data_IF_814897977078
#
_entry.id   IF_814897977078
#
_cell.length_a   1.000
_cell.length_b   1.000
_cell.length_c   1.000
_cell.angle_alpha   90.00
_cell.angle_beta   90.00
_cell.angle_gamma   90.00
#
_symmetry.space_group_name_H-M   'P 1'
#
loop_
_entity.id
_entity.type
_entity.pdbx_description
1 polymer ?
#
# COMPACT_ATOMS: atom_id res chain seq x y z
N UNK A 1 20.36 21.58 8.72
CA UNK A 1 19.33 23.17 8.97
C UNK A 1 18.00 22.34 8.27
N UNK A 2 16.90 22.77 8.92
CA UNK A 2 16.02 22.15 8.42
C UNK A 2 15.17 22.80 7.48
N UNK A 3 15.36 22.31 6.29
CA UNK A 3 15.04 23.12 4.92
C UNK A 3 13.39 22.79 5.15
N UNK A 4 12.53 24.19 5.47
CA UNK A 4 11.08 24.83 5.53
C UNK A 4 11.10 23.94 3.68
N UNK A 5 9.95 23.13 4.33
CA UNK A 5 9.46 22.43 2.97
C UNK A 5 8.37 22.84 2.32
N UNK A 6 8.21 24.65 3.13
CA UNK A 6 6.99 25.23 2.76
C UNK A 6 6.78 25.85 1.08
N UNK A 7 6.38 25.99 0.26
CA UNK A 7 6.14 26.52 -1.17
C UNK A 7 6.54 28.24 -0.69
N UNK A 8 7.59 28.76 -1.20
CA UNK A 8 7.87 30.10 -0.64
C UNK A 8 6.41 30.86 -1.35
N UNK A 9 6.20 31.66 -0.36
CA UNK A 9 4.58 32.78 -0.74
C UNK A 9 3.38 32.13 -0.33
N UNK A 10 3.10 30.68 0.25
CA UNK A 10 2.24 29.82 1.11
C UNK A 10 2.25 30.59 2.47
N UNK A 11 1.10 31.17 2.55
CA UNK A 11 0.85 31.53 4.27
C UNK A 11 -0.77 31.40 4.74
N UNK A 12 -0.65 30.48 5.44
CA UNK A 12 -2.61 30.26 5.88
C UNK A 12 -2.64 31.34 6.85
N UNK A 13 -3.92 31.92 6.23
CA UNK A 13 -4.67 32.85 6.88
C UNK A 13 -5.10 32.32 8.15
N UNK A 14 -5.17 30.99 9.00
CA UNK A 14 -5.88 30.77 9.66
C UNK A 14 -5.70 30.81 10.73
N UNK A 15 -3.74 31.34 10.70
CA UNK A 15 -3.29 31.88 11.90
C UNK A 15 -3.46 32.99 12.67
N UNK A 16 -4.52 33.96 12.04
CA UNK A 16 -5.25 35.13 12.77
C UNK A 16 -6.52 35.06 13.09
N UNK A 17 -7.45 34.50 12.81
CA UNK A 17 -8.54 34.08 13.53
C UNK A 17 -9.43 32.91 13.87
N UNK A 18 -9.17 32.12 14.61
CA UNK A 18 -9.83 30.49 14.54
C UNK A 18 -11.06 30.57 15.05
N UNK A 19 -11.79 30.29 14.16
CA UNK A 19 -12.95 29.99 14.33
C UNK A 19 -14.02 30.94 13.36
N UNK A 20 -13.92 31.82 12.17
CA UNK A 20 -14.41 32.33 11.47
C UNK A 20 -14.72 31.14 10.25
N UNK A 21 -15.63 31.44 9.79
CA UNK A 21 -16.32 30.58 8.19
C UNK A 21 -15.61 31.34 7.48
N UNK A 22 -15.60 32.32 7.20
CA UNK A 22 -14.93 33.20 5.88
C UNK A 22 -13.32 33.44 6.05
N UNK A 23 -12.73 33.53 7.05
CA UNK A 23 -11.12 33.25 6.94
C UNK A 23 -11.14 31.32 6.61
N UNK A 24 -11.51 30.59 7.28
CA UNK A 24 -11.70 28.74 6.71
C UNK A 24 -11.74 29.19 5.28
N UNK A 25 -13.27 29.41 4.81
CA UNK A 25 -13.04 29.34 3.33
C UNK A 25 -11.99 30.13 2.76
N UNK A 26 -11.77 31.22 3.08
CA UNK A 26 -10.41 31.63 2.27
C UNK A 26 -9.39 31.58 2.48
N UNK A 27 -9.04 30.59 3.78
CA UNK A 27 -7.73 29.62 3.93
C UNK A 27 -7.85 28.46 2.79
N UNK A 28 -8.82 27.80 2.47
CA UNK A 28 -9.08 26.51 2.02
C UNK A 28 -8.88 27.26 0.15
N UNK A 29 -9.59 28.35 -0.10
CA UNK A 29 -9.19 28.76 -1.74
C UNK A 29 -7.78 28.77 -1.93
N UNK A 30 -7.06 29.73 -0.39
CA UNK A 30 -5.79 30.01 -0.91
C UNK A 30 -5.20 28.67 -0.81
N UNK A 31 -4.84 27.49 -0.12
CA UNK A 31 -4.61 26.67 0.00
C UNK A 31 -4.64 26.01 -1.58
N UNK A 32 -6.04 25.88 -1.81
CA UNK A 32 -6.08 25.01 -3.73
C UNK A 32 -5.29 25.72 -4.69
N UNK A 33 -5.25 26.75 -4.62
CA UNK A 33 -4.37 27.64 -5.41
C UNK A 33 -3.16 27.60 -5.57
N UNK A 34 -2.90 26.82 -3.89
CA UNK A 34 -1.24 26.68 -3.92
C UNK A 34 -0.92 25.72 -4.26
N UNK A 35 -2.20 24.55 -4.21
CA UNK A 35 -1.53 23.08 -4.53
C UNK A 35 -1.61 23.52 -6.26
N UNK A 36 -2.60 23.31 -6.86
CA UNK A 36 -2.15 23.69 -8.27
C UNK A 36 -1.10 24.54 -8.69
N UNK A 37 -0.63 25.85 -8.17
CA UNK A 37 0.61 26.27 -8.52
C UNK A 37 1.48 25.74 -7.88
N UNK A 38 2.21 25.42 -7.08
CA UNK A 38 3.15 25.15 -5.87
C UNK A 38 3.18 23.29 -5.87
N UNK A 39 1.96 22.79 -6.10
CA UNK A 39 2.29 21.10 -5.79
C UNK A 39 3.23 20.61 -5.80
N UNK A 40 3.61 19.42 -5.21
CA UNK A 40 4.32 18.20 -5.83
C UNK A 40 3.41 17.14 -6.10
N UNK A 41 3.68 16.83 -7.32
CA UNK A 41 2.70 15.25 -8.14
C UNK A 41 3.02 14.28 -7.09
N UNK A 42 1.65 13.46 -7.22
CA UNK A 42 1.69 12.21 -6.33
C UNK A 42 0.96 11.24 -6.98
N UNK A 43 1.23 10.09 -6.91
CA UNK A 43 0.49 8.86 -7.28
C UNK A 43 -0.55 8.88 -6.02
N UNK A 44 -1.47 8.30 -6.35
CA UNK A 44 -2.87 7.83 -5.00
C UNK A 44 -2.78 6.96 -5.70
N UNK A 45 -2.73 5.65 -4.88
CA UNK A 45 -2.86 3.99 -5.13
C UNK A 45 -3.98 3.59 -3.71
N UNK A 46 -5.09 3.15 -3.84
CA UNK A 46 -6.01 2.59 -3.55
C UNK A 46 -5.06 1.17 -2.70
N UNK A 47 -5.61 0.62 -1.35
CA UNK A 47 -4.50 0.25 -1.12
C UNK A 47 -5.62 -1.18 -0.77
N UNK A 48 -6.61 -1.16 0.37
CA UNK A 48 -7.47 -1.93 0.87
C UNK A 48 -8.78 -1.47 1.27
N UNK A 49 -10.16 -2.10 1.10
CA UNK A 49 -11.07 -1.96 1.81
C UNK A 49 -11.75 -2.96 2.65
N UNK A 50 -12.36 -2.78 3.83
CA UNK A 50 -12.84 -3.48 4.81
C UNK A 50 -14.13 -2.90 5.37
N UNK A 51 -15.26 -3.93 5.28
CA UNK A 51 -16.15 -3.68 5.31
C UNK A 51 -16.82 -4.43 6.82
N UNK A 52 -16.46 -3.72 7.90
CA UNK A 52 -17.20 -4.13 9.32
C UNK A 52 -18.45 -5.00 9.18
N UNK A 53 -18.90 -5.92 9.43
CA UNK A 53 -20.05 -6.24 9.64
C UNK A 53 -20.43 -6.66 10.62
N UNK A 54 -21.22 -6.31 11.26
CA UNK A 54 -22.01 -7.27 12.45
C UNK A 54 -23.10 -8.24 12.52
N UNK A 55 -23.34 -8.54 10.97
CA UNK A 55 -24.01 -9.19 10.19
C UNK A 55 -23.59 -10.60 9.75
N UNK A 56 -23.92 -11.83 10.10
CA UNK A 56 -22.96 -13.23 9.74
C UNK A 56 -23.79 -13.76 8.63
N UNK A 57 -24.87 -12.72 7.95
CA UNK A 57 -25.59 -13.92 6.95
C UNK A 57 -25.55 -12.73 5.19
N UNK A 58 -24.08 -12.32 5.40
CA UNK A 58 -23.58 -11.54 3.72
C UNK A 58 -23.53 -13.18 3.01
N UNK A 59 -24.60 -13.07 1.63
CA UNK A 59 -24.60 -13.73 0.95
C UNK A 59 -23.67 -12.91 -0.59
N UNK A 60 -22.89 -11.93 -0.60
CA UNK A 60 -21.96 -11.60 -1.52
C UNK A 60 -20.99 -10.68 -0.84
N UNK A 61 -19.97 -11.73 -1.95
CA UNK A 61 -18.24 -11.24 -2.00
C UNK A 61 -18.41 -9.66 -2.01
N UNK A 62 -17.98 -8.71 -1.38
CA UNK A 62 -17.59 -7.51 -1.50
C UNK A 62 -16.02 -7.47 -1.54
N UNK A 63 -15.42 -6.67 -2.44
CA UNK A 63 -14.53 -6.32 -3.17
C UNK A 63 -13.43 -5.77 -2.54
N UNK A 64 -12.75 -6.63 -1.43
CA UNK A 64 -11.36 -5.86 -0.42
C UNK A 64 -10.24 -5.14 -0.74
N UNK A 65 -10.09 -5.41 -1.73
CA UNK A 65 -8.98 -4.71 -2.78
C UNK A 65 -9.59 -4.01 -4.42
N UNK A 66 -9.99 -2.67 -3.56
CA UNK A 66 -9.96 -1.82 -4.75
C UNK A 66 -8.78 -1.70 -5.77
N UNK A 67 -8.40 -2.27 -6.72
CA UNK A 67 -7.36 -2.15 -7.57
C UNK A 67 -8.05 -0.61 -8.28
N UNK A 68 -6.83 0.16 -8.49
CA UNK A 68 -6.90 1.84 -8.78
C UNK A 68 -5.88 2.44 -8.88
N UNK A 69 -5.54 3.28 -9.62
CA UNK A 69 -4.74 4.63 -9.62
C UNK A 69 -5.16 5.90 -9.99
N UNK A 70 -4.35 6.46 -9.42
CA UNK A 70 -4.77 7.92 -9.39
C UNK A 70 -3.72 8.96 -9.36
N UNK A 71 -4.21 10.55 -9.59
CA UNK A 71 -3.01 11.51 -9.76
C UNK A 71 -3.64 12.49 -9.01
N UNK A 72 -2.46 12.87 -7.77
CA UNK A 72 -2.47 14.39 -7.41
C UNK A 72 -1.38 15.58 -6.96
N UNK A 73 -2.15 16.40 -6.33
CA UNK A 73 -0.76 17.15 -6.09
C UNK A 73 -0.67 17.74 -4.72
N UNK A 74 0.19 17.99 -3.91
CA UNK A 74 0.23 18.36 -2.30
C UNK A 74 1.26 19.22 -2.12
N UNK A 75 0.77 20.00 -1.24
CA UNK A 75 1.59 21.42 0.05
C UNK A 75 1.73 20.98 0.76
N UNK A 76 2.37 21.27 1.74
CA UNK A 76 2.49 21.51 2.91
C UNK A 76 2.77 22.99 3.61
N UNK A 77 1.78 23.77 4.09
CA UNK A 77 1.53 24.69 4.32
C UNK A 77 2.53 25.43 5.60
N UNK A 78 2.79 26.71 5.53
CA UNK A 78 3.53 27.11 7.15
C UNK A 78 3.16 26.24 8.18
N UNK A 79 2.40 26.13 8.63
CA UNK A 79 2.10 25.30 9.78
C UNK A 79 2.75 23.55 9.55
N UNK A 80 2.75 23.33 8.46
CA UNK A 80 2.93 21.96 8.18
C UNK A 80 2.19 20.72 7.97
N UNK A 81 0.87 21.21 7.92
CA UNK A 81 -0.38 20.82 7.51
C UNK A 81 -0.03 20.71 5.97
N UNK A 82 -0.75 19.60 5.98
CA UNK A 82 -0.85 18.99 4.30
C UNK A 82 -2.22 19.38 3.73
N UNK A 83 -1.94 19.80 2.46
CA UNK A 83 -3.23 19.84 1.99
C UNK A 83 -2.61 19.43 0.30
N UNK A 84 -4.07 18.69 -0.41
CA UNK A 84 -3.87 18.10 -1.73
C UNK A 84 -5.23 17.83 -2.27
N UNK A 85 -5.06 17.85 -3.55
CA UNK A 85 -6.11 17.80 -4.73
C UNK A 85 -5.58 16.42 -5.09
N UNK A 86 -6.54 15.22 -5.28
CA UNK A 86 -6.41 14.44 -6.25
C UNK A 86 -7.65 13.92 -7.02
N UNK A 87 -7.54 13.08 -8.27
CA UNK A 87 -8.40 12.61 -8.71
C UNK A 87 -8.13 10.85 -8.92
N UNK A 88 -8.53 9.71 -8.11
CA UNK A 88 -8.69 8.43 -8.27
C UNK A 88 -9.59 8.00 -8.97
N UNK A 89 -9.41 6.67 -10.11
CA UNK A 89 -10.53 5.98 -10.14
C UNK A 89 -10.06 4.42 -9.85
N UNK A 90 -10.95 3.23 -8.95
CA UNK A 90 -10.62 2.42 -8.29
C UNK A 90 -11.64 1.33 -8.61
N UNK A 91 -11.60 -0.25 -8.04
CA UNK A 91 -12.73 -0.92 -8.68
C UNK A 91 -13.39 -1.27 -7.07
N UNK A 92 -14.57 -0.90 -7.10
CA UNK A 92 -15.41 -0.60 -5.52
C UNK A 92 -15.92 -2.13 -5.32
N UNK A 93 -16.78 -1.91 -4.17
CA UNK A 93 -16.95 -3.42 -3.56
C UNK A 93 -17.49 -4.25 -4.75
N UNK A 94 -18.28 -3.79 -5.42
CA UNK A 94 -19.48 -4.53 -6.65
C UNK A 94 -18.45 -5.27 -7.90
N UNK A 95 -17.59 -4.43 -8.08
CA UNK A 95 -16.16 -4.71 -8.99
C UNK A 95 -16.42 -4.07 -10.21
N UNK A 96 -17.40 -2.61 -9.73
CA UNK A 96 -16.65 -1.53 -11.10
C UNK A 96 -16.36 -0.02 -10.66
N UNK A 97 -15.90 0.54 -11.94
CA UNK A 97 -15.21 1.55 -11.53
C UNK A 97 -15.89 2.35 -10.88
N UNK A 98 -15.32 3.28 -10.34
CA UNK A 98 -15.60 4.23 -9.03
C UNK A 98 -14.68 5.25 -9.47
N UNK A 99 -14.53 6.70 -9.96
CA UNK A 99 -14.35 7.65 -9.91
C UNK A 99 -14.11 8.46 -8.75
N UNK A 100 -12.97 9.15 -8.03
CA UNK A 100 -13.46 9.79 -6.87
C UNK A 100 -12.46 10.80 -7.30
N UNK A 101 -12.70 12.34 -7.29
CA UNK A 101 -12.12 13.71 -6.74
C UNK A 101 -12.06 14.41 -5.64
N UNK A 102 -11.47 14.95 -4.85
CA UNK A 102 -11.42 15.15 -3.44
C UNK A 102 -10.42 16.34 -2.99
N UNK A 103 -10.20 17.17 -2.18
CA UNK A 103 -9.94 18.44 -1.41
C UNK A 103 -9.74 17.64 -0.15
N UNK A 104 -8.06 17.40 0.24
CA UNK A 104 -7.77 16.72 1.87
C UNK A 104 -6.44 17.67 2.28
N UNK A 105 -7.34 18.33 3.85
CA UNK A 105 -6.45 18.60 4.66
C UNK A 105 -6.01 17.80 5.58
N UNK A 106 -5.01 17.64 6.27
CA UNK A 106 -4.42 16.61 7.54
C UNK A 106 -3.45 17.94 8.41
N UNK A 107 -3.69 18.07 9.73
CA UNK A 107 -2.92 18.53 10.19
C UNK A 107 -1.85 17.40 10.49
N UNK A 108 -0.19 17.53 10.74
CA UNK A 108 0.61 16.46 10.63
C UNK A 108 1.17 16.89 11.87
N UNK A 109 1.80 16.16 12.12
CA UNK A 109 2.44 15.80 13.94
C UNK A 109 3.94 14.92 14.05
N UNK A 110 5.03 15.34 13.90
CA UNK A 110 6.36 14.31 13.49
C UNK A 110 6.08 13.37 14.84
N UNK A 111 7.11 12.41 14.52
CA UNK A 111 6.50 11.36 15.65
C UNK A 111 8.92 11.28 15.46
N UNK A 112 8.83 11.79 16.69
CA UNK A 112 10.35 12.07 16.88
C UNK A 112 11.34 11.14 17.09
N UNK A 113 12.41 11.62 15.49
CA UNK A 113 13.25 11.08 15.37
C UNK A 113 13.61 9.89 14.11
N UNK A 114 12.28 9.91 13.68
CA UNK A 114 11.85 8.81 12.73
C UNK A 114 11.41 9.13 11.09
N UNK A 115 11.41 10.51 11.06
CA UNK A 115 11.13 10.90 9.99
C UNK A 115 9.46 10.84 9.97
N UNK A 116 9.14 10.15 10.23
CA UNK A 116 7.62 9.51 10.03
C UNK A 116 6.78 10.70 10.43
N UNK A 117 5.24 10.94 10.29
CA UNK A 117 4.25 11.99 10.68
C UNK A 117 2.89 11.18 10.94
N UNK A 118 2.61 11.66 11.84
CA UNK A 118 1.18 11.06 11.71
C UNK A 118 0.02 12.30 11.79
N UNK A 119 -0.94 11.74 11.44
CA UNK A 119 -1.83 13.17 11.07
C UNK A 119 -3.47 12.96 11.56
N UNK A 120 -4.52 13.70 10.99
CA UNK A 120 -5.71 13.68 11.31
C UNK A 120 -6.53 14.78 10.36
N UNK A 121 -7.51 15.12 9.71
CA UNK A 121 -7.90 15.67 8.46
C UNK A 121 -9.24 15.56 8.22
N UNK A 122 -9.32 15.85 6.81
CA UNK A 122 -10.92 15.39 6.26
C UNK A 122 -10.78 15.98 4.73
N UNK A 123 -11.53 14.67 3.94
CA UNK A 123 -11.41 14.91 3.02
C UNK A 123 -12.99 15.02 2.38
N UNK A 124 -13.14 16.27 1.53
CA UNK A 124 -14.14 16.29 0.82
C UNK A 124 -13.53 16.18 -0.66
N UNK A 125 -15.00 14.83 -1.03
CA UNK A 125 -14.79 14.24 -2.35
C UNK A 125 -16.18 14.59 -3.31
N UNK A 126 -16.02 13.80 -4.02
CA UNK A 126 -16.95 14.07 -4.77
C UNK A 126 -16.56 12.47 -5.32
N UNK A 127 -17.67 11.54 -5.36
CA UNK A 127 -17.70 10.05 -6.26
C UNK A 127 -19.01 9.93 -7.34
N UNK A 128 -18.81 9.06 -7.97
CA UNK A 128 -19.75 8.80 -9.15
C UNK A 128 -19.50 7.13 -9.10
N UNK A 129 -20.59 6.47 -8.80
CA UNK A 129 -20.89 4.70 -9.20
C UNK A 129 -22.09 5.01 -9.95
N UNK A 130 -21.52 3.39 -10.37
CA UNK A 130 -22.69 2.69 -11.17
C UNK A 130 -24.08 2.27 -10.74
N UNK A 131 -24.06 2.41 -9.43
CA UNK A 131 -25.13 2.03 -8.79
C UNK A 131 -26.31 3.24 -8.29
N UNK A 132 -25.89 4.52 -8.66
CA UNK A 132 -26.19 5.63 -8.63
C UNK A 132 -26.44 5.84 -9.63
N UNK A 133 -26.34 5.63 -10.63
CA UNK A 133 -26.91 6.39 -12.35
C UNK A 133 -25.69 6.97 -12.56
N UNK A 134 -24.44 6.97 -12.11
CA UNK A 134 -23.36 7.63 -12.46
C UNK A 134 -23.75 9.15 -11.64
N UNK A 135 -24.71 9.63 -10.59
CA UNK A 135 -24.79 10.83 -10.35
C UNK A 135 -23.90 11.19 -8.98
N UNK A 136 -23.10 12.64 -9.72
CA UNK A 136 -22.32 12.55 -8.58
C UNK A 136 -22.71 12.95 -6.96
N UNK A 137 -22.03 12.11 -6.34
CA UNK A 137 -22.55 12.43 -4.93
C UNK A 137 -21.49 13.04 -3.83
N UNK A 138 -21.42 14.33 -2.85
CA UNK A 138 -20.47 14.40 -2.09
C UNK A 138 -20.57 13.38 -0.60
N UNK A 139 -18.91 13.24 -0.50
CA UNK A 139 -18.38 12.55 0.41
C UNK A 139 -17.65 13.34 1.53
N UNK A 140 -18.03 13.82 2.85
CA UNK A 140 -16.93 14.30 3.52
C UNK A 140 -16.89 13.58 4.92
N UNK A 141 -15.34 13.34 4.83
CA UNK A 141 -15.20 11.90 5.10
C UNK A 141 -13.77 12.32 6.39
N UNK A 142 -13.81 11.69 7.47
CA UNK A 142 -12.24 11.79 8.18
C UNK A 142 -11.28 10.92 7.27
N UNK A 143 -9.81 11.58 8.18
CA UNK A 143 -9.38 10.95 7.68
C UNK A 143 -7.53 10.93 8.55
N UNK A 144 -7.14 9.44 8.73
CA UNK A 144 -5.98 10.08 9.92
C UNK A 144 -4.69 9.09 8.76
N UNK A 145 -3.78 9.49 8.64
CA UNK A 145 -2.61 9.50 8.03
C UNK A 145 -1.63 9.17 8.72
N UNK A 146 -0.40 8.17 8.56
CA UNK A 146 0.75 7.25 8.80
C UNK A 146 1.34 7.42 7.62
N UNK A 147 3.10 8.37 7.33
CA UNK A 147 3.84 8.37 6.59
C UNK A 147 5.04 9.28 6.46
N UNK A 148 6.02 9.53 5.50
CA UNK A 148 6.59 10.21 5.25
C UNK A 148 5.93 11.34 4.65
N UNK A 149 7.11 12.46 3.72
CA UNK A 149 6.93 13.61 3.00
C UNK A 149 6.80 12.75 1.30
N UNK A 150 7.63 11.62 1.02
CA UNK A 150 7.44 11.00 -0.05
C UNK A 150 6.20 9.80 -0.14
N UNK A 151 6.14 8.97 0.75
CA UNK A 151 4.99 7.85 1.22
C UNK A 151 4.27 8.37 2.51
N UNK A 152 2.46 8.26 1.97
CA UNK A 152 1.90 8.34 3.31
C UNK A 152 0.65 7.17 3.11
N UNK A 153 0.40 6.43 3.97
CA UNK A 153 -0.54 5.51 4.25
C UNK A 153 -2.17 6.59 4.72
N UNK A 154 -3.19 5.96 3.97
CA UNK A 154 -4.30 6.97 4.63
C UNK A 154 -5.49 5.90 5.10
N UNK A 155 -6.38 6.01 6.04
CA UNK A 155 -7.26 5.59 6.48
C UNK A 155 -8.41 6.43 6.56
N UNK A 156 -9.73 6.04 6.09
CA UNK A 156 -11.04 7.08 5.78
C UNK A 156 -12.07 6.30 6.44
N UNK A 157 -13.05 6.91 6.97
CA UNK A 157 -14.21 5.63 7.45
C UNK A 157 -15.12 5.78 6.41
N UNK A 158 -15.84 5.49 6.23
CA UNK A 158 -17.12 5.68 4.91
C UNK A 158 -18.40 5.65 5.51
N UNK A 159 -19.48 6.10 6.74
CA UNK A 159 -20.48 5.87 7.11
C UNK A 159 -21.49 5.20 6.59
N UNK A 160 -22.04 6.01 5.63
CA UNK A 160 -23.11 5.27 4.59
C UNK A 160 -23.22 4.47 4.29
N UNK A 161 -21.94 3.66 4.06
CA UNK A 161 -21.63 2.21 3.38
C UNK A 161 -20.66 1.59 4.54
N UNK A 162 -20.77 2.03 5.95
CA UNK A 162 -20.10 0.99 6.98
C UNK A 162 -18.47 0.73 6.10
N UNK A 163 -17.75 1.65 5.78
CA UNK A 163 -16.37 1.03 5.05
C UNK A 163 -15.29 1.59 5.21
N UNK A 164 -14.36 0.94 5.73
CA UNK A 164 -12.84 1.54 5.83
C UNK A 164 -12.29 1.50 4.49
N UNK A 165 -12.02 2.67 3.73
CA UNK A 165 -11.18 2.57 2.61
C UNK A 165 -9.85 3.14 3.13
N UNK A 166 -8.50 2.58 2.91
CA UNK A 166 -7.33 2.74 3.01
C UNK A 166 -6.76 2.97 1.52
N UNK A 167 -5.91 3.77 1.31
CA UNK A 167 -4.78 4.04 0.12
C UNK A 167 -3.41 4.67 0.64
N UNK A 168 -2.67 4.57 -0.21
CA UNK A 168 -1.60 5.20 0.00
C UNK A 168 -1.23 6.32 -1.19
N UNK A 169 -0.22 7.22 -1.06
CA UNK A 169 0.18 8.63 -1.73
C UNK A 169 1.67 8.11 -2.06
N UNK A 170 2.69 8.11 -3.26
CA UNK A 170 3.75 8.70 -3.68
C UNK A 170 3.77 9.35 -4.26
N UNK A 171 5.00 10.38 -3.48
CA UNK A 171 5.43 11.85 -4.24
C UNK A 171 6.14 11.49 -5.66
N UNK A 172 6.14 11.72 -7.13
CA UNK A 172 6.64 11.50 -8.09
C UNK A 172 7.72 12.75 -8.46
N UNK A 173 7.37 14.18 -7.45
CA UNK A 173 8.31 15.18 -8.33
C UNK A 173 9.71 15.26 -6.92
N UNK A 174 10.71 14.47 -7.53
CA UNK A 174 11.68 14.94 -6.75
C UNK A 174 12.54 16.09 -6.96
N UNK A 175 12.03 17.09 -8.31
CA UNK A 175 12.81 18.30 -8.61
C UNK A 175 13.22 19.07 -7.59
N UNK A 176 13.06 19.08 -6.36
CA UNK A 176 13.21 20.17 -5.31
C UNK A 176 14.23 19.01 -4.24
N UNK A 177 14.23 18.10 -4.50
CA UNK A 177 15.40 17.57 -3.39
C UNK A 177 16.33 16.36 -4.05
N UNK A 178 16.27 16.72 -5.39
CA UNK A 178 17.86 16.01 -6.13
C UNK A 178 19.07 16.62 -5.48
N UNK A 179 19.14 17.74 -5.02
CA UNK A 179 20.55 18.16 -4.96
C UNK A 179 20.95 18.21 -3.22
N UNK A 180 20.11 17.51 -2.34
CA UNK A 180 21.01 17.04 -1.39
C UNK A 180 22.10 15.80 -1.55
N UNK A 181 23.10 15.90 -1.39
CA UNK A 181 23.97 14.80 -1.12
C UNK A 181 23.79 13.84 -0.08
N UNK A 182 23.70 12.80 -0.52
CA UNK A 182 23.85 11.44 0.54
C UNK A 182 24.57 11.59 1.49
N UNK A 183 24.41 12.24 3.30
CA UNK A 183 25.07 11.94 4.36
C UNK A 183 26.68 11.01 3.40
N UNK A 184 27.62 11.24 3.14
CA UNK A 184 29.37 10.60 3.15
C UNK A 184 29.32 9.36 3.96
N UNK A 185 28.43 9.33 5.50
CA UNK A 185 28.15 8.33 6.36
C UNK A 185 26.63 7.34 5.75
N UNK A 186 26.18 7.52 5.01
CA UNK A 186 25.06 6.52 4.83
C UNK A 186 25.52 5.60 3.99
N UNK A 187 24.71 4.11 4.84
CA UNK A 187 24.85 3.21 4.65
C UNK A 187 24.57 2.36 2.91
N UNK A 188 23.64 3.48 2.80
CA UNK A 188 23.03 3.39 1.28
C UNK A 188 23.85 3.79 0.08
N UNK A 189 24.06 2.93 -0.43
CA UNK A 189 24.62 3.58 -1.88
C UNK A 189 24.28 3.18 -3.26
N UNK A 190 24.05 4.29 -3.79
CA UNK A 190 23.96 3.48 -5.69
C UNK A 190 24.44 2.66 -6.01
N UNK A 191 24.16 1.92 -7.05
CA UNK A 191 24.46 0.84 -8.15
C UNK A 191 24.96 -0.02 -6.80
N UNK A 192 24.47 -0.91 -5.83
CA UNK A 192 24.76 -2.09 -5.36
C UNK A 192 23.90 -3.08 -5.01
N UNK A 193 24.45 -3.79 -5.03
CA UNK A 193 23.81 -5.04 -4.75
C UNK A 193 23.45 -5.70 -3.75
N UNK A 194 22.18 -6.43 -3.35
CA UNK A 194 21.65 -6.38 -1.82
C UNK A 194 21.31 -8.39 -1.95
N UNK A 195 22.20 -9.45 -1.50
CA UNK A 195 21.31 -10.43 -1.55
C UNK A 195 21.07 -10.98 -0.16
N UNK A 196 19.93 -11.32 -0.11
CA UNK A 196 19.09 -11.14 1.00
C UNK A 196 18.53 -12.89 1.28
N UNK A 197 17.95 -13.61 2.49
CA UNK A 197 17.06 -14.51 2.61
C UNK A 197 16.41 -14.47 4.08
N UNK A 198 15.40 -14.96 4.05
CA UNK A 198 14.37 -15.07 5.66
C UNK A 198 13.61 -15.84 5.54
N UNK A 199 13.06 -15.89 6.77
CA UNK A 199 11.73 -16.64 6.69
C UNK A 199 10.47 -15.89 7.28
N UNK A 200 9.35 -15.99 7.18
CA UNK A 200 7.91 -15.36 8.16
C UNK A 200 6.82 -16.70 8.34
N UNK A 201 6.03 -15.47 8.18
CA UNK A 201 4.42 -16.11 8.44
C UNK A 201 3.62 -15.86 7.08
N UNK A 202 3.09 -16.60 5.91
CA UNK A 202 2.24 -16.10 5.34
C UNK A 202 0.27 -16.64 5.62
N UNK A 203 0.06 -15.42 5.72
CA UNK A 203 -1.46 -15.51 5.85
C UNK A 203 -2.18 -15.97 4.30
N UNK A 204 -2.79 -16.55 3.99
CA UNK A 204 -3.31 -16.91 2.93
C UNK A 204 -5.41 -16.74 3.17
N UNK A 205 -5.89 -15.46 2.17
CA UNK A 205 -7.49 -15.34 2.18
C UNK A 205 -7.74 -16.25 1.03
N UNK A 206 -8.36 -17.16 1.32
CA UNK A 206 -9.12 -17.75 0.43
C UNK A 206 -10.55 -17.52 -0.74
N UNK A 207 -10.92 -16.23 0.10
CA UNK A 207 -11.98 -16.05 -0.32
C UNK A 207 -13.66 -16.74 0.13
N UNK A 208 -14.76 -16.12 0.16
CA UNK A 208 -15.78 -17.24 0.77
C UNK A 208 -16.00 -18.19 -0.78
N UNK A 209 -15.37 -18.14 -1.61
CA UNK A 209 -15.84 -19.46 -2.55
C UNK A 209 -15.48 -20.91 -2.27
N UNK A 210 -14.37 -20.58 -1.23
CA UNK A 210 -13.51 -22.13 -0.22
C UNK A 210 -14.39 -21.88 1.37
N UNK A 211 -15.41 -21.31 1.44
CA UNK A 211 -15.72 -21.47 2.78
C UNK A 211 -16.67 -23.03 2.83
N UNK A 212 -16.44 -23.80 4.14
CA UNK A 212 -15.72 -23.78 4.81
C UNK A 212 -13.79 -24.18 5.03
N UNK A 213 -13.23 -23.91 4.35
CA UNK A 213 -12.17 -24.51 4.56
C UNK A 213 -10.99 -23.73 5.13
N UNK A 214 -10.75 -24.00 6.44
CA UNK A 214 -10.03 -23.20 6.94
C UNK A 214 -8.85 -23.55 6.71
N UNK A 215 -7.57 -22.83 6.09
CA UNK A 215 -6.25 -23.32 5.54
C UNK A 215 -5.74 -22.27 7.18
N UNK A 216 -4.90 -23.38 7.45
CA UNK A 216 -3.69 -22.98 8.05
C UNK A 216 -2.77 -22.14 7.85
N UNK A 217 -2.48 -21.18 8.25
CA UNK A 217 -1.41 -19.88 8.11
C UNK A 217 0.09 -20.84 8.50
N UNK A 218 0.61 -20.87 7.38
CA UNK A 218 2.11 -21.71 7.95
C UNK A 218 3.68 -20.54 7.91
N UNK A 219 4.29 -21.36 7.72
CA UNK A 219 5.66 -20.57 7.43
C UNK A 219 6.09 -20.55 6.35
N UNK A 220 6.34 -18.89 6.09
CA UNK A 220 7.17 -19.30 4.70
C UNK A 220 8.67 -18.71 4.76
N UNK A 221 9.62 -19.72 3.67
CA UNK A 221 11.24 -19.03 3.47
C UNK A 221 10.93 -17.96 1.62
N UNK A 222 12.06 -17.59 2.09
CA UNK A 222 12.39 -16.58 0.76
C UNK A 222 14.00 -16.40 0.82
N UNK A 223 14.23 -16.16 -0.82
CA UNK A 223 15.74 -15.76 -0.94
C UNK A 223 15.23 -14.68 -1.82
N UNK A 224 16.34 -13.46 -2.63
CA UNK A 224 16.24 -12.59 -3.41
C UNK A 224 17.16 -11.72 -3.35
N UNK A 225 17.54 -10.66 -4.26
CA UNK A 225 18.39 -10.24 -4.67
C UNK A 225 17.93 -8.85 -5.23
N UNK A 226 18.17 -7.55 -4.98
CA UNK A 226 17.95 -6.51 -5.02
C UNK A 226 19.09 -5.79 -5.27
N UNK A 227 18.91 -4.78 -6.93
CA UNK A 227 19.61 -3.80 -7.19
C UNK A 227 19.19 -2.56 -7.24
N UNK A 228 19.90 -1.88 -6.56
CA UNK A 228 19.73 -0.34 -6.34
C UNK A 228 20.19 0.48 -7.76
N UNK A 229 19.40 0.93 -8.24
CA UNK A 229 19.62 1.76 -9.07
C UNK A 229 19.07 3.32 -8.81
N UNK A 230 20.15 4.05 -8.37
CA UNK A 230 20.26 5.34 -7.92
C UNK A 230 19.96 5.10 -6.03
N UNK A 231 19.25 6.36 -6.07
CA UNK A 231 19.05 7.06 -4.44
C UNK A 231 17.50 6.15 -4.32
N UNK A 232 16.36 6.11 -5.34
CA UNK A 232 15.36 5.64 -4.61
C UNK A 232 14.46 4.48 -5.03
N UNK A 233 15.46 4.06 -6.12
CA UNK A 233 15.17 3.17 -7.07
C UNK A 233 15.39 1.56 -7.21
N UNK A 234 15.43 0.63 -6.78
CA UNK A 234 15.51 -0.66 -6.84
C UNK A 234 14.67 -1.90 -7.72
N UNK A 235 15.31 -2.81 -8.15
CA UNK A 235 14.81 -4.00 -9.02
C UNK A 235 14.85 -5.02 -8.27
N UNK A 236 14.15 -5.52 -7.65
CA UNK A 236 13.72 -6.86 -6.89
C UNK A 236 13.54 -7.96 -7.06
N UNK A 237 14.21 -9.09 -7.27
CA UNK A 237 13.83 -10.70 -7.92
C UNK A 237 14.08 -11.76 -6.77
N UNK A 238 12.99 -12.17 -6.59
CA UNK A 238 12.45 -13.05 -4.99
C UNK A 238 12.19 -14.19 -5.50
N UNK A 239 12.50 -15.99 -5.15
CA UNK A 239 11.85 -16.75 -4.87
C UNK A 239 11.32 -16.92 -3.06
N UNK A 240 9.72 -17.69 -3.27
CA UNK A 240 9.40 -17.85 -1.61
C UNK A 240 8.94 -19.49 -1.84
N UNK A 241 8.76 -19.96 -1.21
CA UNK A 241 7.97 -21.25 -0.60
C UNK A 241 7.09 -21.00 0.74
N UNK A 242 6.17 -21.26 0.45
CA UNK A 242 5.28 -22.09 2.00
C UNK A 242 4.57 -23.26 1.43
N UNK A 243 4.20 -23.99 2.75
CA UNK A 243 3.50 -24.93 2.53
C UNK A 243 2.01 -24.75 3.71
N UNK A 244 0.49 -25.30 3.32
CA UNK A 244 -0.19 -24.90 3.95
C UNK A 244 -0.88 -25.51 3.52
N UNK A 245 -1.52 -26.14 4.91
CA UNK A 245 -2.22 -27.13 4.93
C UNK A 245 -4.11 -26.61 4.32
N UNK A 246 -4.86 -27.51 3.74
CA UNK A 246 -5.68 -26.75 3.37
C UNK A 246 -6.84 -27.67 3.96
N UNK A 247 -8.11 -27.39 4.49
CA UNK A 247 -9.12 -28.51 5.17
C UNK A 247 -10.57 -28.12 4.05
N UNK A 248 -10.88 -29.15 3.30
CA UNK A 248 -11.80 -29.21 2.74
C UNK A 248 -13.09 -29.60 3.24
N UNK A 249 -14.15 -28.76 2.89
CA UNK A 249 -15.45 -28.34 3.40
C UNK A 249 -15.98 -30.25 3.79
N UNK A 250 -16.14 -30.45 4.60
CA UNK A 250 -17.49 -31.96 4.47
C UNK A 250 -16.14 -33.11 4.74
N UNK A 251 -15.35 -32.71 5.03
CA UNK A 251 -13.92 -33.85 5.27
C UNK A 251 -12.74 -33.38 6.79
N UNK A 252 -12.77 -34.51 7.47
CA UNK A 252 -12.20 -33.94 8.86
C UNK A 252 -10.43 -33.73 8.19
N UNK A 253 -10.21 -34.25 6.97
CA UNK A 253 -8.41 -34.43 6.58
C UNK A 253 -8.15 -33.02 6.27
N UNK A 254 -6.88 -32.47 6.49
CA UNK A 254 -6.27 -31.27 5.87
C UNK A 254 -5.12 -32.35 5.29
N UNK A 255 -5.44 -31.53 4.05
CA UNK A 255 -4.03 -31.71 2.54
C UNK A 255 -3.01 -30.73 2.67
N UNK A 256 -1.74 -31.36 2.26
CA UNK A 256 -0.96 -30.06 2.45
C UNK A 256 -0.70 -29.63 1.19
N UNK A 257 -0.97 -28.30 1.05
CA UNK A 257 -0.32 -27.81 -0.52
C UNK A 257 1.07 -27.10 -0.68
N UNK A 258 2.49 -27.26 -1.55
CA UNK A 258 2.96 -26.38 -1.69
C UNK A 258 2.55 -25.29 -2.34
N UNK A 259 3.26 -23.73 -2.10
CA UNK A 259 3.32 -22.85 -2.80
C UNK A 259 4.81 -22.38 -3.17
N UNK A 260 5.52 -22.09 -4.17
CA UNK A 260 6.61 -21.64 -5.04
C UNK A 260 6.52 -20.46 -5.58
N UNK A 261 6.58 -19.02 -5.14
CA UNK A 261 6.26 -18.06 -6.08
C UNK A 261 7.94 -17.25 -6.29
N UNK A 262 8.23 -16.87 -7.66
CA UNK A 262 9.25 -16.18 -8.35
C UNK A 262 8.43 -14.77 -8.79
N UNK A 263 9.19 -14.15 -8.25
CA UNK A 263 8.72 -12.64 -8.67
C UNK A 263 9.90 -11.53 -8.81
N UNK A 264 9.47 -10.63 -9.88
CA UNK A 264 10.20 -9.88 -10.40
C UNK A 264 9.27 -8.22 -9.96
N UNK A 265 9.91 -7.16 -9.32
CA UNK A 265 9.16 -6.14 -8.51
C UNK A 265 10.48 -4.81 -8.70
N UNK A 266 9.52 -4.00 -9.34
CA UNK A 266 10.31 -2.47 -9.24
C UNK A 266 9.60 -2.15 -7.60
N UNK A 267 10.54 -1.53 -7.12
CA UNK A 267 10.77 -0.78 -5.74
C UNK A 267 11.18 0.65 -5.55
N UNK A 268 10.26 1.68 -4.67
CA UNK A 268 10.89 2.83 -4.44
C UNK A 268 11.32 3.23 -2.69
N UNK A 269 11.95 3.36 -2.89
CA UNK A 269 12.55 3.70 -1.74
C UNK A 269 12.96 4.89 -1.21
N UNK A 270 12.81 5.42 -0.04
CA UNK A 270 13.17 6.13 1.13
C UNK A 270 14.20 6.45 2.00
N UNK A 271 14.86 7.16 2.32
CA UNK A 271 15.82 7.16 3.46
C UNK A 271 15.10 7.71 4.83
N UNK A 272 14.76 7.40 5.60
CA UNK A 272 14.08 7.86 7.03
C UNK A 272 14.83 8.27 7.56
N UNK A 273 15.86 7.79 7.94
CA UNK A 273 17.28 7.64 8.93
C UNK A 273 18.24 7.20 8.26
N UNK A 274 19.57 7.69 8.72
CA UNK A 274 20.68 7.17 8.01
C UNK A 274 21.05 5.39 7.90
N UNK A 275 20.29 4.58 8.63
CA UNK A 275 20.35 3.20 8.58
C UNK A 275 19.11 2.37 8.61
N UNK A 276 17.88 3.18 8.10
CA UNK A 276 16.92 3.25 8.06
C UNK A 276 16.03 3.42 6.76
N UNK A 277 15.89 2.97 6.10
CA UNK A 277 15.07 2.59 4.77
C UNK A 277 13.43 1.99 4.65
N UNK A 278 12.55 3.08 4.03
CA UNK A 278 11.36 2.72 4.18
C UNK A 278 11.16 2.08 2.41
N UNK A 279 10.17 1.05 2.10
CA UNK A 279 9.95 0.85 0.81
C UNK A 279 8.71 0.37 0.51
N UNK A 280 8.44 0.33 -0.99
CA UNK A 280 6.68 -0.12 -1.28
C UNK A 280 7.91 -0.50 -2.74
N UNK A 281 6.77 -1.76 -2.79
CA UNK A 281 7.28 -2.55 -4.27
C UNK A 281 5.72 -2.87 -5.29
N UNK A 282 6.44 -3.10 -6.37
CA UNK A 282 5.31 -3.86 -7.46
C UNK A 282 5.52 -3.78 -8.39
N UNK A 283 5.00 -5.56 -9.02
CA UNK A 283 5.30 -5.88 -10.15
C UNK A 283 5.06 -7.27 -10.18
N UNK A 284 5.32 -8.31 -10.66
CA UNK A 284 4.76 -9.51 -11.33
C UNK A 284 5.23 -11.05 -11.00
N UNK A 285 4.54 -11.42 -10.32
CA UNK A 285 4.80 -13.27 -9.48
C UNK A 285 4.88 -14.11 -10.93
N UNK A 286 5.21 -15.68 -10.63
CA UNK A 286 4.74 -16.72 -11.49
C UNK A 286 4.89 -17.74 -10.28
N UNK A 287 3.79 -18.18 -9.93
CA UNK A 287 3.35 -19.43 -8.61
C UNK A 287 3.24 -20.48 -9.38
N UNK A 288 3.42 -21.30 -8.39
CA UNK A 288 3.59 -22.71 -9.07
C UNK A 288 2.79 -23.15 -7.08
N UNK A 289 1.50 -24.34 -8.05
CA UNK A 289 0.94 -25.04 -6.62
C UNK A 289 0.98 -26.25 -7.06
N UNK A 290 1.22 -26.69 -6.06
CA UNK A 290 1.65 -27.96 -6.31
C UNK A 290 0.86 -28.88 -5.03
N UNK A 291 -0.46 -30.02 -4.99
CA UNK A 291 -1.17 -30.45 -3.85
C UNK A 291 -1.76 -32.02 -4.43
N UNK A 292 -2.54 -32.39 -3.28
CA UNK A 292 -3.27 -33.64 -3.47
C UNK A 292 -4.32 -33.52 -4.86
N UNK A 293 -4.91 -32.52 -5.21
CA UNK A 293 -5.87 -32.15 -6.09
C UNK A 293 -4.98 -31.99 -7.46
N UNK A 294 -3.89 -31.86 -7.81
CA UNK A 294 -2.98 -31.58 -8.78
C UNK A 294 -2.02 -30.69 -8.70
N UNK A 295 -1.81 -30.16 -9.80
CA UNK A 295 -0.73 -29.21 -10.27
C UNK A 295 -1.61 -28.22 -10.79
N UNK A 296 -1.07 -26.42 -10.44
CA UNK A 296 -0.90 -25.13 -11.53
C UNK A 296 -0.51 -24.16 -11.26
N UNK A 297 -0.54 -23.53 -12.12
CA UNK A 297 0.72 -22.19 -12.04
C UNK A 297 -0.52 -21.07 -12.11
N UNK A 298 0.09 -19.94 -11.95
CA UNK A 298 -0.36 -18.70 -12.06
C UNK A 298 0.68 -17.58 -12.42
N UNK A 299 -0.21 -16.48 -13.20
CA UNK A 299 0.90 -15.22 -13.53
C UNK A 299 -0.20 -14.19 -13.42
N UNK A 300 0.66 -13.84 -11.91
CA UNK A 300 -0.05 -12.58 -11.41
C UNK A 300 0.45 -11.49 -10.70
N UNK A 301 -0.20 -9.96 -10.25
CA UNK A 301 0.62 -9.27 -9.81
C UNK A 301 1.62 -9.75 -8.69
N UNK A 302 1.93 -9.11 -8.07
CA UNK A 302 2.18 -9.28 -6.62
C UNK A 302 2.59 -7.85 -6.20
N UNK A 303 2.71 -7.23 -4.90
CA UNK A 303 3.07 -6.02 -3.99
C UNK A 303 3.86 -6.08 -3.01
N UNK A 304 4.73 -5.41 -2.54
CA UNK A 304 5.74 -5.18 -1.26
C UNK A 304 5.50 -3.80 -0.27
N UNK A 305 5.77 -4.53 0.67
CA UNK A 305 5.95 -3.07 2.09
C UNK A 305 6.88 -3.66 2.68
N UNK A 306 7.78 -2.72 3.04
CA UNK A 306 9.00 -2.82 3.93
C UNK A 306 10.05 -2.22 4.35
N UNK A 307 10.62 -2.04 5.09
CA UNK A 307 11.81 -1.58 5.89
C UNK A 307 13.28 -2.28 5.80
N UNK A 308 14.00 -1.89 5.35
CA UNK A 308 15.31 -2.26 5.73
C UNK A 308 16.43 -1.25 6.41
N UNK A 309 16.86 -2.18 7.47
CA UNK A 309 17.60 -1.40 8.45
C UNK A 309 19.25 -2.22 8.51
N UNK A 310 19.77 -1.24 7.85
CA UNK A 310 21.72 -1.44 7.76
C UNK A 310 21.96 -1.30 9.68
N UNK A 311 22.56 -2.56 9.58
CA UNK A 311 23.39 -2.92 11.24
C UNK A 311 24.65 -2.49 10.54
N UNK A 312 25.35 -2.58 9.26
CA UNK A 312 26.47 -2.21 8.72
C UNK A 312 26.50 -1.89 7.70
N UNK A 313 27.37 -1.04 6.92
CA UNK A 313 27.63 -1.06 5.55
C UNK A 313 27.58 -2.12 4.61
N UNK A 314 27.43 -3.20 5.01
CA UNK A 314 27.60 -4.72 4.13
C UNK A 314 26.27 -5.54 4.32
N UNK A 315 26.00 -5.21 5.87
CA UNK A 315 24.79 -6.12 6.54
C UNK A 315 23.53 -5.40 6.94
N UNK A 316 22.57 -6.03 6.64
CA UNK A 316 21.03 -5.41 6.79
C UNK A 316 20.31 -6.51 7.46
N UNK A 317 19.22 -6.10 8.02
CA UNK A 317 17.70 -6.74 8.08
C UNK A 317 16.81 -5.76 7.64
N UNK A 318 15.75 -6.92 7.15
CA UNK A 318 14.61 -6.56 6.14
C UNK A 318 13.37 -6.78 6.64
N UNK A 319 12.51 -6.35 6.89
CA UNK A 319 11.04 -6.60 7.46
C UNK A 319 10.32 -6.36 5.81
N UNK A 320 9.56 -7.19 5.81
CA UNK A 320 9.09 -7.09 4.21
C UNK A 320 7.35 -7.29 4.49
N UNK A 321 6.76 -7.00 4.13
CA UNK A 321 4.99 -7.59 3.81
C UNK A 321 5.06 -7.98 2.18
N UNK A 322 4.66 -8.94 1.98
CA UNK A 322 4.60 -9.67 0.22
C UNK A 322 3.03 -10.06 0.12
N UNK A 323 2.52 -9.53 -0.81
CA UNK A 323 1.12 -9.72 -1.19
C UNK A 323 1.24 -10.56 -2.93
N UNK A 324 0.82 -11.56 -2.74
CA UNK A 324 0.83 -12.26 -3.98
C UNK A 324 -0.70 -12.58 -4.23
N UNK A 325 -1.76 -12.21 -5.54
CA UNK A 325 -2.52 -12.35 -6.54
C UNK A 325 -3.07 -13.57 -7.30
N UNK A 326 -2.00 -14.61 -6.56
CA UNK A 326 -2.28 -15.92 -7.54
C UNK A 326 -3.86 -16.21 -8.18
N UNK A 327 -3.92 -17.20 -9.06
CA UNK A 327 -5.39 -17.43 -9.08
C UNK A 327 -4.67 -18.87 -9.71
N UNK A 328 -5.23 -20.17 -9.27
CA UNK A 328 -5.56 -21.33 -9.68
C UNK A 328 -6.77 -22.31 -9.92
N UNK A 329 -6.36 -22.74 -11.03
CA UNK A 329 -7.57 -23.65 -11.16
C UNK A 329 -7.58 -25.32 -10.88
N UNK A 330 -8.37 -25.77 -10.21
CA UNK A 330 -8.04 -27.46 -10.10
C UNK A 330 -9.77 -27.63 -10.30
N UNK A 331 -9.67 -29.41 -10.39
CA UNK A 331 -10.88 -30.02 -10.11
C UNK A 331 -10.76 -30.61 -9.16
N UNK A 332 -12.11 -30.92 -8.28
CA UNK A 332 -12.22 -31.63 -7.30
C UNK A 332 -12.52 -33.00 -7.05
N UNK A 333 -11.55 -33.87 -7.67
CA UNK A 333 -12.24 -35.31 -8.26
C UNK A 333 -13.67 -35.93 -7.38
N UNK A 334 -13.67 -35.69 -6.54
CA UNK A 334 -14.80 -36.24 -5.49
C UNK A 334 -16.35 -35.73 -6.30
N UNK A 335 -16.07 -34.70 -7.14
CA UNK A 335 -17.32 -34.11 -7.11
C UNK A 335 -17.50 -34.14 -8.81
N UNK A 336 -15.95 -33.55 -9.55
CA UNK A 336 -16.12 -33.27 -10.72
C UNK A 336 -16.74 -31.86 -11.08
N UNK A 337 -16.91 -31.08 -9.98
CA UNK A 337 -16.90 -29.65 -9.88
C UNK A 337 -15.19 -28.88 -10.03
N UNK A 338 -15.02 -27.91 -11.29
CA UNK A 338 -14.16 -27.33 -11.26
C UNK A 338 -14.36 -25.79 -10.83
N UNK A 339 -13.37 -26.03 -10.09
CA UNK A 339 -12.90 -24.76 -8.96
C UNK A 339 -11.62 -23.59 -9.24
N UNK A 340 -11.58 -22.55 -8.76
CA UNK A 340 -10.92 -21.53 -8.75
C UNK A 340 -10.43 -20.86 -7.43
N UNK A 341 -9.22 -21.46 -7.30
CA UNK A 341 -8.50 -20.89 -5.89
C UNK A 341 -7.75 -19.27 -6.59
N UNK A 342 -8.37 -18.11 -6.18
CA UNK A 342 -7.82 -17.05 -5.61
C UNK A 342 -7.73 -16.75 -4.74
N UNK A 343 -6.13 -17.35 -4.02
CA UNK A 343 -5.59 -16.55 -2.50
C UNK A 343 -4.56 -15.74 -2.44
N UNK A 344 -5.68 -14.89 -2.13
CA UNK A 344 -4.77 -13.55 -1.90
C UNK A 344 -3.39 -14.07 -0.73
N UNK A 345 -2.73 -14.04 -0.92
CA UNK A 345 -1.31 -14.81 0.09
C UNK A 345 -0.54 -13.49 0.41
N UNK A 346 -0.38 -13.25 1.51
CA UNK A 346 0.05 -11.90 2.51
C UNK A 346 0.95 -12.64 3.18
N UNK A 347 2.53 -12.57 2.94
CA UNK A 347 3.96 -13.12 3.76
C UNK A 347 4.15 -11.70 4.82
N UNK A 348 4.12 -12.28 5.88
CA UNK A 348 5.56 -11.19 7.13
C UNK A 348 6.26 -12.04 7.37
N UNK A 349 7.75 -11.46 6.09
CA UNK A 349 8.60 -11.86 6.55
C UNK A 349 10.08 -10.77 7.16
N UNK A 350 10.89 -11.75 7.97
CA UNK A 350 12.32 -11.39 8.21
C UNK A 350 13.57 -12.01 7.68
N UNK A 351 14.20 -10.65 6.92
CA UNK A 351 15.12 -11.27 6.27
C UNK A 351 16.15 -10.69 6.76
N UNK A 352 17.77 -11.58 6.82
CA UNK A 352 19.30 -10.73 6.82
C UNK A 352 19.66 -10.94 5.30
N UNK A 353 20.44 -9.88 5.44
CA UNK A 353 21.30 -9.49 3.71
C UNK A 353 22.15 -9.27 3.77
N UNK A 354 23.06 -9.41 2.64
CA UNK A 354 24.51 -9.01 2.62
C UNK A 354 24.57 -8.01 1.28
N UNK A 355 24.95 -6.82 1.19
CA UNK A 355 25.48 -6.19 0.11
C UNK A 355 26.95 -5.61 -0.40
N UNK A 356 26.89 -5.94 -1.41
CA UNK A 356 28.67 -6.68 -2.69
C UNK A 356 28.17 -5.40 -3.78
#
# INVERSE_FOLDING_TARGET
AVIDPTPAGYVSSSAERPGDFGSFWQDTVRGAKAIMKEGNSLWVVPTYTNHPTWDWDKRHEENGYPFGMGLGRQVIDNRGNERSFFLVTFVDSNYRPEPVAGYQWVARWPVAGTGLHVGAGYLAAVSARGDYMWVPFPMPLPVAKIGTDDISFYGTYIPVTNVFFFYSTITIDDAKRRDLPLPATSAWSADRNYLYGGWGWEYMDNGEEFSPSNVKNDSSWHVGMRHYSGRHWATDVSYRRSEHDIKTAGTDTSKSYRFQTWAVQLQYNIDTLDSLRLYAGGGLGYSKMKGPAGKDDSFHPVTSLGATYAVTKNVFVNAEMFTSFARYKGTVEARGDDYVLKPMATDFTLSLGVAF
#
